data_IF_022686735453
#
_entry.id   IF_022686735453
#
_cell.length_a   1.000
_cell.length_b   1.000
_cell.length_c   1.000
_cell.angle_alpha   90.00
_cell.angle_beta   90.00
_cell.angle_gamma   90.00
#
_symmetry.space_group_name_H-M   'P 1'
#
loop_
_entity.id
_entity.type
_entity.pdbx_description
1 polymer ?
#
# COMPACT_ATOMS: atom_id res chain seq x y z
N UNK A 1 -8.96 35.40 -43.20
CA UNK A 1 -7.61 35.85 -43.39
C UNK A 1 -7.73 34.32 -41.68
N UNK A 2 -7.25 33.65 -42.17
CA UNK A 2 -7.08 32.30 -40.98
C UNK A 2 -6.33 32.39 -40.07
N UNK A 3 -6.44 31.39 -39.23
CA UNK A 3 -5.44 31.09 -38.32
C UNK A 3 -5.14 31.55 -36.88
N UNK A 4 -5.47 31.54 -35.78
CA UNK A 4 -4.40 31.11 -35.06
C UNK A 4 -5.59 30.29 -33.82
N UNK A 5 -5.51 28.77 -33.92
CA UNK A 5 -6.32 27.77 -33.16
C UNK A 5 -5.56 27.95 -31.66
N UNK A 6 -7.23 27.61 -30.79
CA UNK A 6 -6.61 27.80 -29.21
C UNK A 6 -5.43 26.75 -29.00
N UNK A 7 -4.56 27.02 -28.53
CA UNK A 7 -3.83 26.15 -27.85
C UNK A 7 -3.91 26.84 -26.41
N UNK A 8 -4.74 26.21 -25.92
CA UNK A 8 -4.84 25.65 -24.25
C UNK A 8 -3.78 24.67 -24.56
N UNK A 9 -2.41 25.50 -24.25
CA UNK A 9 -1.41 24.37 -23.37
C UNK A 9 -2.12 23.07 -22.29
N UNK A 10 -1.47 22.32 -23.03
CA UNK A 10 -1.82 20.97 -22.62
C UNK A 10 -1.68 20.81 -21.23
N UNK A 11 -2.96 21.00 -20.78
CA UNK A 11 -2.30 21.38 -18.88
C UNK A 11 -1.64 20.05 -18.38
N UNK A 12 -0.71 19.55 -18.23
CA UNK A 12 -0.26 19.10 -17.98
C UNK A 12 -0.28 18.18 -16.68
N UNK A 13 -1.96 17.72 -16.22
CA UNK A 13 -1.78 17.27 -14.78
C UNK A 13 -1.03 16.71 -14.14
N UNK A 14 -0.86 16.76 -12.84
CA UNK A 14 0.17 15.57 -12.28
C UNK A 14 -1.02 15.45 -11.10
N UNK A 15 -0.39 14.11 -11.08
CA UNK A 15 -1.17 13.64 -9.31
C UNK A 15 -0.47 14.30 -8.14
N UNK A 16 0.59 14.70 -8.23
CA UNK A 16 1.40 15.64 -7.69
C UNK A 16 0.74 17.05 -7.23
N UNK A 17 0.08 17.32 -8.05
CA UNK A 17 -1.11 18.67 -7.97
C UNK A 17 -2.08 18.84 -6.51
N UNK A 18 -2.27 17.34 -6.65
CA UNK A 18 -3.47 17.16 -6.35
C UNK A 18 -3.68 17.24 -4.61
N UNK A 19 -4.33 17.47 -4.03
CA UNK A 19 -4.24 17.21 -1.82
C UNK A 19 -3.94 15.41 -1.59
N UNK A 20 -3.88 15.83 -0.46
CA UNK A 20 -3.26 14.08 -0.04
C UNK A 20 -4.89 13.52 0.20
N UNK A 21 -5.50 14.18 0.68
CA UNK A 21 -6.53 13.28 0.64
C UNK A 21 -7.27 12.93 -0.50
N UNK A 22 -7.48 13.68 -1.70
CA UNK A 22 -8.21 12.99 -2.86
C UNK A 22 -7.16 12.33 -3.78
N UNK A 23 -5.71 11.98 -3.10
CA UNK A 23 -4.76 11.01 -3.77
C UNK A 23 -4.97 9.64 -2.78
N UNK A 24 -5.18 9.95 -1.20
CA UNK A 24 -6.12 8.55 -0.68
C UNK A 24 -6.95 7.93 -1.13
N UNK A 25 -7.98 8.49 -1.60
CA UNK A 25 -9.14 8.12 -1.85
C UNK A 25 -8.57 7.60 -3.80
N UNK A 26 -8.05 7.94 -4.27
CA UNK A 26 -7.68 7.49 -5.25
C UNK A 26 -7.24 5.84 -5.24
N UNK A 27 -5.98 6.36 -4.39
CA UNK A 27 -5.07 4.67 -3.53
C UNK A 27 -6.20 3.85 -3.04
N UNK A 28 -7.27 4.05 -2.55
CA UNK A 28 -7.89 3.56 -1.75
C UNK A 28 -8.90 2.60 -2.81
N UNK A 29 -9.37 3.36 -3.45
CA UNK A 29 -10.05 2.37 -4.84
C UNK A 29 -9.54 1.71 -5.72
N UNK A 30 -8.16 2.51 -6.21
CA UNK A 30 -7.00 1.53 -6.84
C UNK A 30 -6.43 -0.24 -5.80
N UNK A 31 -6.75 0.04 -4.54
CA UNK A 31 -6.72 -1.20 -3.93
C UNK A 31 -7.54 -2.47 -4.06
N UNK A 32 -8.48 -1.60 -4.22
CA UNK A 32 -9.97 -2.42 -4.28
C UNK A 32 -10.25 -2.95 -5.74
N UNK A 33 -9.37 -2.61 -6.96
CA UNK A 33 -9.68 -3.25 -8.07
C UNK A 33 -7.99 -3.74 -8.70
N UNK A 34 -7.19 -3.16 -7.68
CA UNK A 34 -5.91 -3.49 -8.60
C UNK A 34 -4.94 -3.31 -7.23
N UNK A 35 -4.87 -4.51 -5.98
CA UNK A 35 -4.02 -4.19 -4.86
C UNK A 35 -2.52 -4.12 -5.39
N UNK A 36 -1.95 -5.39 -5.99
CA UNK A 36 -0.79 -4.91 -6.39
C UNK A 36 -0.20 -3.43 -7.05
N UNK A 37 -0.89 -2.72 -7.86
CA UNK A 37 -0.76 -1.14 -8.70
C UNK A 37 -0.73 -0.32 -7.20
N UNK A 38 -1.84 -0.69 -6.19
CA UNK A 38 -1.55 -0.21 -5.42
C UNK A 38 -0.71 0.19 -4.85
N UNK A 39 0.25 -1.60 -4.10
CA UNK A 39 1.03 -1.64 -3.13
C UNK A 39 2.24 -1.13 -4.20
N UNK A 40 2.47 -0.96 -5.43
CA UNK A 40 3.60 -0.56 -5.84
C UNK A 40 3.37 1.10 -6.07
N UNK A 41 2.68 1.81 -5.76
CA UNK A 41 2.51 3.49 -6.00
C UNK A 41 3.03 3.40 -5.20
N UNK A 42 3.62 3.20 -4.01
CA UNK A 42 4.44 3.34 -2.67
C UNK A 42 6.38 3.99 -3.51
N UNK A 43 6.19 3.05 -4.30
CA UNK A 43 7.40 3.24 -4.91
C UNK A 43 7.28 4.51 -5.71
N UNK A 44 6.88 5.34 -6.24
CA UNK A 44 6.42 6.34 -6.83
C UNK A 44 7.54 7.58 -6.22
N UNK A 45 6.82 7.85 -5.15
CA UNK A 45 7.49 9.09 -4.60
C UNK A 45 7.56 8.92 -2.47
N UNK A 46 7.97 9.66 -2.19
CA UNK A 46 7.97 9.62 -0.82
C UNK A 46 6.28 10.29 -0.06
N UNK A 47 5.80 11.22 -1.14
CA UNK A 47 4.57 11.20 -0.69
C UNK A 47 3.59 10.61 -1.00
N UNK A 48 3.95 9.53 -2.71
CA UNK A 48 2.99 8.49 -2.57
C UNK A 48 3.24 7.20 -1.46
N UNK A 49 4.72 7.36 -0.84
CA UNK A 49 5.20 6.19 0.37
C UNK A 49 4.63 6.57 1.42
N UNK A 50 3.94 8.11 1.82
CA UNK A 50 3.35 7.89 3.00
C UNK A 50 2.25 7.92 2.90
N UNK A 51 1.22 8.48 2.48
CA UNK A 51 0.04 8.19 1.77
C UNK A 51 -0.65 6.72 1.32
N UNK A 52 0.65 5.75 0.10
CA UNK A 52 -0.14 4.33 0.13
C UNK A 52 0.30 3.54 0.99
N UNK A 53 1.25 3.71 2.25
CA UNK A 53 1.65 2.76 2.92
C UNK A 53 0.11 2.52 3.76
N UNK A 54 -0.11 3.55 4.75
CA UNK A 54 -1.40 3.23 5.12
C UNK A 54 -2.33 2.36 4.67
N UNK A 55 -2.82 3.08 3.67
CA UNK A 55 -3.51 2.23 3.04
C UNK A 55 -3.15 0.84 2.40
N UNK A 56 -2.28 0.55 2.12
CA UNK A 56 -1.82 -0.61 1.54
C UNK A 56 -2.15 -1.86 2.27
N UNK A 57 -1.24 -1.41 3.96
CA UNK A 57 -1.22 -2.03 4.70
C UNK A 57 -2.54 -2.38 5.98
N UNK A 58 -3.48 -1.73 5.69
CA UNK A 58 -4.60 -1.44 6.48
C UNK A 58 -5.56 -3.08 6.67
N UNK A 59 -5.00 -3.75 5.59
CA UNK A 59 -5.53 -5.07 5.64
C UNK A 59 -4.41 -5.65 4.71
N UNK A 60 -3.95 -6.81 5.35
CA UNK A 60 -2.60 -7.52 5.00
C UNK A 60 -3.21 -8.58 4.57
N UNK A 61 -3.45 -9.20 3.38
CA UNK A 61 -3.32 -10.47 3.06
C UNK A 61 -1.89 -11.03 2.71
N UNK A 62 -1.86 -12.50 3.58
CA UNK A 62 -0.71 -13.24 3.39
C UNK A 62 -0.50 -13.74 2.46
N UNK A 63 0.20 -14.01 1.55
CA UNK A 63 0.76 -14.90 0.52
C UNK A 63 1.87 -15.44 0.75
N UNK A 64 2.32 -16.36 0.11
CA UNK A 64 3.95 -17.24 0.16
C UNK A 64 4.96 -16.02 0.31
N UNK A 65 5.09 -15.15 -0.11
CA UNK A 65 6.27 -14.55 -0.04
C UNK A 65 6.75 -13.50 1.17
N UNK A 66 5.13 -13.21 1.94
CA UNK A 66 4.63 -12.49 3.15
C UNK A 66 5.52 -13.57 4.55
N UNK A 67 4.84 -14.98 4.32
CA UNK A 67 4.94 -15.84 5.05
C UNK A 67 6.10 -16.30 5.22
N UNK A 68 7.45 -16.21 4.20
CA UNK A 68 8.45 -17.02 4.08
C UNK A 68 9.58 -16.45 4.93
N UNK A 69 10.35 -16.66 5.39
CA UNK A 69 11.68 -16.71 6.38
C UNK A 69 12.44 -15.04 6.10
N UNK A 70 12.29 -14.84 4.54
CA UNK A 70 12.99 -13.81 3.99
C UNK A 70 12.31 -13.02 3.76
N UNK A 71 11.06 -12.47 4.26
CA UNK A 71 9.85 -11.30 3.41
C UNK A 71 10.53 -10.05 3.75
N UNK A 72 11.14 -10.22 5.21
CA UNK A 72 11.67 -8.52 5.15
C UNK A 72 13.08 -8.90 4.76
N UNK A 73 13.85 -9.33 4.21
CA UNK A 73 15.09 -8.77 3.43
C UNK A 73 14.36 -8.74 1.73
N UNK A 74 13.38 -9.54 1.34
CA UNK A 74 12.59 -8.78 0.05
C UNK A 74 11.54 -7.80 0.32
N UNK A 75 10.86 -7.48 1.23
CA UNK A 75 10.24 -6.07 1.84
C UNK A 75 10.62 -5.36 3.15
N UNK A 76 11.83 -4.32 2.51
CA UNK A 76 12.36 -3.69 3.88
C UNK A 76 11.31 -2.63 4.44
N UNK A 77 11.06 -3.09 5.76
CA UNK A 77 10.28 -2.27 6.84
C UNK A 77 8.78 -3.09 6.61
N UNK A 78 8.57 -4.66 6.06
CA UNK A 78 7.85 -5.00 6.16
C UNK A 78 7.10 -5.00 7.31
N UNK A 79 7.60 -5.63 8.52
CA UNK A 79 7.02 -5.71 9.78
C UNK A 79 6.89 -4.75 10.55
N UNK A 80 7.76 -3.40 10.67
CA UNK A 80 7.02 -2.52 10.79
C UNK A 80 5.96 -1.88 10.33
N UNK A 81 5.36 -1.99 9.36
CA UNK A 81 4.39 -1.42 8.46
C UNK A 81 3.28 -2.50 9.01
N UNK A 82 3.27 -3.50 8.88
CA UNK A 82 2.41 -4.19 9.10
C UNK A 82 2.17 -3.87 10.69
N UNK A 83 3.06 -4.17 11.84
CA UNK A 83 3.20 -3.34 13.03
C UNK A 83 2.07 -2.06 13.09
N UNK A 84 2.17 -1.15 12.22
CA UNK A 84 1.94 0.39 12.50
C UNK A 84 0.73 0.76 11.17
N UNK A 85 0.38 -0.39 10.81
CA UNK A 85 -0.76 -0.16 10.18
C UNK A 85 -1.80 -1.35 9.45
N UNK A 86 -1.55 -2.56 10.28
CA UNK A 86 -2.84 -3.66 9.70
C UNK A 86 -3.35 -3.41 10.84
N UNK A 87 -4.79 -3.52 10.73
CA UNK A 87 -6.20 -3.67 11.20
C UNK A 87 -6.28 -4.86 11.04
N UNK A 88 -6.43 -5.67 10.37
CA UNK A 88 -7.17 -6.86 9.73
C UNK A 88 -6.10 -7.24 8.75
N UNK A 89 -5.90 -9.03 8.99
CA UNK A 89 -4.87 -10.09 8.52
C UNK A 89 -6.14 -10.88 7.72
N UNK A 90 -5.89 -11.05 6.30
CA UNK A 90 -6.37 -12.50 6.03
C UNK A 90 -5.40 -12.98 5.32
N UNK A 91 -5.68 -14.60 6.01
CA UNK A 91 -4.58 -15.56 5.95
C UNK A 91 -5.21 -16.78 4.63
N UNK A 92 -4.63 -17.28 3.86
CA UNK A 92 -5.30 -18.49 3.32
C UNK A 92 -4.83 -19.04 3.89
N UNK A 93 -5.97 -20.37 4.05
CA UNK A 93 -5.34 -21.89 4.33
C UNK A 93 -4.79 -22.60 3.73
N UNK A 94 -3.55 -22.75 2.92
CA UNK A 94 -2.60 -23.37 2.34
C UNK A 94 -1.45 -22.63 2.33
N UNK A 95 -1.13 -21.73 3.62
CA UNK A 95 -0.22 -21.21 3.50
C UNK A 95 0.28 -21.81 5.16
N UNK A 96 1.65 -21.53 5.44
CA UNK A 96 2.98 -22.36 6.01
C UNK A 96 2.21 -21.80 7.64
N UNK A 97 1.83 -22.37 8.45
CA UNK A 97 1.08 -22.13 9.85
C UNK A 97 1.91 -21.17 10.86
N UNK A 98 3.59 -21.29 10.27
CA UNK A 98 4.43 -20.92 11.23
C UNK A 98 4.53 -19.25 10.91
N UNK A 99 5.09 -19.19 8.99
CA UNK A 99 4.90 -18.37 8.69
C UNK A 99 3.85 -17.34 9.53
N UNK A 100 2.29 -17.92 9.10
CA UNK A 100 1.49 -17.01 9.54
C UNK A 100 1.37 -16.66 10.40
N UNK A 101 1.90 -17.21 12.05
CA UNK A 101 1.84 -17.14 13.14
C UNK A 101 2.95 -16.16 13.54
N UNK A 102 3.91 -16.43 13.46
CA UNK A 102 4.87 -15.14 13.00
C UNK A 102 4.67 -13.75 12.38
N UNK A 103 3.51 -13.55 11.05
CA UNK A 103 2.83 -12.63 10.85
C UNK A 103 2.19 -12.13 11.97
N UNK A 104 1.31 -12.68 12.16
CA UNK A 104 0.29 -12.63 13.39
C UNK A 104 0.92 -12.21 14.99
N UNK A 105 1.88 -12.56 15.47
CA UNK A 105 2.16 -12.24 16.65
C UNK A 105 3.21 -11.10 16.51
N UNK A 106 3.27 -10.23 15.21
CA UNK A 106 3.56 -9.19 15.50
C UNK A 106 2.43 -7.81 15.12
N UNK A 107 1.12 -8.31 14.33
CA UNK A 107 -0.01 -7.30 14.70
C UNK A 107 -0.72 -7.28 15.95
N UNK A 108 -0.56 -8.73 16.52
CA UNK A 108 -0.96 -8.82 17.84
C UNK A 108 -0.36 -7.97 19.00
N UNK A 109 0.79 -7.56 19.00
CA UNK A 109 1.23 -6.44 19.80
C UNK A 109 0.87 -5.65 19.83
N UNK A 110 0.00 -5.00 18.68
CA UNK A 110 -0.74 -3.89 18.59
C UNK A 110 -2.24 -3.72 19.35
N UNK A 111 -2.72 -5.00 20.15
CA UNK A 111 -3.97 -5.40 20.62
C UNK A 111 -3.47 -5.32 22.31
N UNK A 112 -2.10 -5.33 22.90
CA UNK A 112 -1.50 -5.29 23.76
C UNK A 112 -1.02 -3.86 24.33
N UNK A 113 -1.84 -2.71 24.21
CA UNK A 113 -1.03 -1.72 24.95
C UNK A 113 -2.16 -1.60 26.37
N UNK A 114 -1.72 -2.16 26.86
CA UNK A 114 -2.26 -1.52 28.62
C UNK A 114 -3.06 -0.01 28.67
#
# INVERSE_FOLDING_TARGET
>A
MATSPRRLAEQRWSLNDLSSELLALIIEHLRDIDPPSAATSRRLSRRFEAVATPIVYHVLCLNENIVSTDAEARYPNLFRNVAAHTNHVVARSNLDPFGIKRVLDRVRRLQSVQ
#
